data_IF_891691914780
#
_entry.id   IF_891691914780
#
_cell.length_a   1.000
_cell.length_b   1.000
_cell.length_c   1.000
_cell.angle_alpha   90.00
_cell.angle_beta   90.00
_cell.angle_gamma   90.00
#
_symmetry.space_group_name_H-M   'P 1'
#
loop_
_entity.id
_entity.type
_entity.pdbx_description
1 polymer ?
#
# COMPACT_ATOMS: atom_id res chain seq x y z
N UNK A 1 0.09 3.10 -9.20
CA UNK A 1 0.80 2.58 -8.85
C UNK A 1 2.05 3.38 -9.05
N UNK A 2 3.37 3.76 -8.20
CA UNK A 2 4.49 5.02 -8.40
C UNK A 2 5.81 4.37 -8.85
N UNK A 3 5.50 2.52 -8.19
CA UNK A 3 6.59 2.14 -8.05
C UNK A 3 6.51 0.68 -7.72
N UNK A 4 6.91 -0.06 -8.83
CA UNK A 4 7.05 -1.69 -9.05
C UNK A 4 7.70 -2.74 -8.16
N UNK A 5 8.00 -1.89 -6.95
CA UNK A 5 9.03 -2.80 -6.29
C UNK A 5 8.38 -3.57 -4.97
N UNK A 6 6.69 -3.74 -5.19
CA UNK A 6 5.96 -4.22 -3.97
C UNK A 6 5.29 -5.36 -4.84
N UNK A 7 4.72 -6.09 -3.90
CA UNK A 7 3.93 -7.69 -4.45
C UNK A 7 2.70 -7.91 -3.45
N UNK A 8 1.78 -8.33 -4.14
CA UNK A 8 0.32 -8.58 -3.52
C UNK A 8 -0.56 -8.10 -4.81
N UNK A 9 -1.87 -7.84 -4.58
CA UNK A 9 -2.32 -7.97 -3.08
C UNK A 9 -2.22 -9.24 -2.89
N UNK A 10 -2.20 -9.12 -0.90
CA UNK A 10 -2.74 -9.84 -0.11
C UNK A 10 -3.51 -9.75 0.75
N UNK A 11 -4.66 -10.15 0.76
CA UNK A 11 -6.16 -10.26 1.60
C UNK A 11 -5.76 -11.55 2.48
N UNK A 12 -6.40 -11.53 3.81
CA UNK A 12 -6.69 -12.85 3.92
C UNK A 12 -7.65 -13.28 3.55
N UNK A 13 -7.55 -14.63 3.51
CA UNK A 13 -8.98 -15.79 3.43
C UNK A 13 -10.38 -15.27 3.59
N UNK A 14 -10.32 -14.78 4.53
CA UNK A 14 -11.92 -14.25 5.56
C UNK A 14 -12.26 -13.02 4.66
N UNK A 15 -11.03 -12.28 3.78
CA UNK A 15 -11.42 -10.74 3.26
C UNK A 15 -12.59 -11.13 2.12
N UNK A 16 -13.33 -9.90 1.71
CA UNK A 16 -14.04 -9.92 0.13
C UNK A 16 -13.66 -8.47 0.19
N UNK A 17 -13.06 -7.57 0.71
CA UNK A 17 -12.64 -6.31 -0.10
C UNK A 17 -11.82 -6.31 -1.25
N UNK A 18 -12.48 -5.46 -1.81
CA UNK A 18 -11.65 -4.67 -3.25
C UNK A 18 -10.45 -4.16 -2.75
N UNK A 19 -9.12 -4.57 -3.04
CA UNK A 19 -7.65 -3.61 -2.34
C UNK A 19 -7.90 -2.40 -2.87
N UNK A 20 -7.99 -2.09 -3.67
CA UNK A 20 -8.26 -0.41 -4.21
C UNK A 20 -9.28 0.53 -3.46
N UNK A 21 -10.53 -0.84 -3.22
CA UNK A 21 -11.86 0.28 -2.44
C UNK A 21 -10.96 0.48 -0.95
N UNK A 22 -10.01 -0.84 -0.71
CA UNK A 22 -9.29 -0.39 0.63
C UNK A 22 -8.86 0.57 1.03
N UNK A 23 -8.22 1.28 0.33
CA UNK A 23 -7.39 1.98 0.08
C UNK A 23 -8.59 3.57 -0.18
N UNK A 24 -9.08 3.34 -1.03
CA UNK A 24 -10.07 4.59 -1.54
C UNK A 24 -10.60 5.44 -0.53
N UNK A 25 -11.42 4.12 0.28
CA UNK A 25 -12.35 4.02 1.07
C UNK A 25 -11.60 5.80 2.43
N UNK A 26 -10.56 5.06 2.32
CA UNK A 26 -9.39 6.32 3.22
C UNK A 26 -9.43 7.69 3.03
N UNK A 27 -9.67 7.88 1.42
CA UNK A 27 -10.03 8.98 0.87
C UNK A 27 -10.77 9.97 1.12
N UNK A 28 -10.79 10.88 1.93
CA UNK A 28 -12.15 11.64 2.33
C UNK A 28 -12.22 13.52 2.38
N UNK A 29 -12.80 14.20 2.55
CA UNK A 29 -13.02 15.78 2.24
C UNK A 29 -11.58 16.24 3.03
N UNK A 30 -11.18 15.53 3.53
CA UNK A 30 -10.05 16.41 4.60
C UNK A 30 -8.52 15.18 4.03
N UNK A 31 -8.87 14.02 4.10
CA UNK A 31 -7.87 13.14 3.95
C UNK A 31 -7.47 12.57 2.08
N UNK A 32 -6.58 13.45 1.65
CA UNK A 32 -6.57 13.53 0.15
C UNK A 32 -5.65 13.00 -0.40
N UNK A 33 -4.63 12.22 0.28
CA UNK A 33 -3.37 11.47 0.07
C UNK A 33 -3.50 10.17 0.92
N UNK A 34 -3.40 8.99 0.63
CA UNK A 34 -3.14 8.01 0.95
C UNK A 34 -2.12 6.91 1.09
N UNK A 35 -1.21 6.46 1.80
CA UNK A 35 -0.17 5.73 1.14
C UNK A 35 -0.05 4.02 2.13
N UNK A 36 1.00 3.28 1.42
CA UNK A 36 1.56 2.20 1.89
C UNK A 36 1.60 2.16 3.56
N UNK A 37 3.03 3.19 3.69
CA UNK A 37 3.80 3.53 4.93
C UNK A 37 4.13 5.30 5.38
N UNK A 38 4.57 5.18 6.08
CA UNK A 38 4.74 6.67 6.15
C UNK A 38 6.17 6.64 6.89
N UNK A 39 7.19 7.17 7.00
CA UNK A 39 8.55 7.86 6.78
C UNK A 39 8.53 8.81 7.99
N UNK A 40 9.06 9.07 9.34
CA UNK A 40 8.58 10.26 10.05
C UNK A 40 10.70 10.32 10.44
N UNK A 41 11.31 9.85 9.94
CA UNK A 41 13.17 10.26 10.34
C UNK A 41 13.90 9.96 8.57
N UNK A 42 13.01 10.58 7.90
CA UNK A 42 13.66 10.17 6.14
C UNK A 42 15.26 11.00 6.15
N UNK A 43 15.64 10.72 5.16
CA UNK A 43 17.09 11.00 4.82
C UNK A 43 16.99 12.78 4.55
N UNK A 44 15.98 13.33 4.26
CA UNK A 44 15.58 14.78 4.34
C UNK A 44 15.23 15.62 5.24
N UNK A 45 14.87 15.00 5.98
CA UNK A 45 14.51 15.30 7.50
C UNK A 45 12.86 15.70 7.05
N UNK A 46 12.02 15.50 5.97
CA UNK A 46 10.49 15.82 5.64
C UNK A 46 9.86 14.83 5.77
N UNK A 47 9.08 14.34 6.80
CA UNK A 47 8.49 13.42 7.08
C UNK A 47 7.22 13.04 5.17
N UNK A 48 7.18 12.42 5.01
CA UNK A 48 6.38 11.38 4.19
C UNK A 48 5.95 10.01 3.90
N UNK A 49 4.52 9.81 2.99
CA UNK A 49 4.05 8.85 2.64
C UNK A 49 5.22 8.10 1.59
N UNK A 50 5.75 7.17 1.55
CA UNK A 50 6.70 6.54 0.77
C UNK A 50 5.86 5.74 -0.26
N UNK A 51 6.07 6.36 -2.17
CA UNK A 51 5.70 6.35 -3.17
C UNK A 51 5.41 4.75 -3.91
N UNK A 52 5.06 3.77 -3.32
CA UNK A 52 4.73 2.05 -3.91
C UNK A 52 3.78 2.43 -4.21
N UNK A 53 2.46 2.99 -3.53
CA UNK A 53 1.16 3.09 -3.81
C UNK A 53 0.64 4.62 -3.16
N UNK A 54 0.17 5.49 -4.46
CA UNK A 54 -0.55 6.62 -3.67
C UNK A 54 -2.63 5.92 -3.92
N UNK A 55 -3.39 6.58 -3.16
CA UNK A 55 -4.91 6.25 -3.79
C UNK A 55 -4.82 8.27 -3.35
N UNK A 56 -5.97 8.20 -3.85
CA UNK A 56 -5.93 10.16 -4.03
C UNK A 56 -7.52 10.23 -5.08
N UNK A 57 -8.11 11.36 -4.63
CA UNK A 57 -8.86 11.80 -5.56
C UNK A 57 -8.85 12.94 -6.48
N UNK A 58 -9.63 13.63 -7.27
CA UNK A 58 -9.47 14.64 -8.11
C UNK A 58 -8.84 16.02 -7.89
N UNK A 59 -9.14 16.17 -6.44
CA UNK A 59 -8.41 17.10 -5.84
C UNK A 59 -6.87 17.46 -4.94
N UNK A 60 -6.66 15.81 -4.86
CA UNK A 60 -5.12 15.49 -4.59
C UNK A 60 -4.66 15.19 -5.33
N UNK A 61 -4.74 14.58 -6.11
CA UNK A 61 -3.83 14.38 -7.85
C UNK A 61 -3.59 15.50 -8.37
N UNK A 62 -4.29 16.88 -8.63
CA UNK A 62 -4.36 18.22 -9.13
C UNK A 62 -3.51 18.81 -8.08
N UNK A 63 -3.21 18.55 -6.75
CA UNK A 63 -2.19 19.35 -6.10
C UNK A 63 -1.06 18.35 -6.14
N UNK A 64 -0.66 17.14 -6.37
CA UNK A 64 0.20 16.13 -6.68
C UNK A 64 0.91 16.14 -8.56
N UNK A 65 0.44 16.52 -9.50
CA UNK A 65 0.55 16.88 -10.73
C UNK A 65 2.05 17.79 -10.27
N UNK A 66 1.77 19.15 -10.01
CA UNK A 66 2.98 19.96 -9.93
C UNK A 66 4.37 19.57 -9.40
N UNK A 67 4.34 18.46 -8.40
CA UNK A 67 5.55 17.83 -7.74
C UNK A 67 6.14 16.43 -8.07
N UNK A 68 4.76 15.84 -8.98
CA UNK A 68 5.29 14.66 -9.31
C UNK A 68 5.46 14.44 -10.86
N UNK A 69 4.95 15.36 -12.12
CA UNK A 69 5.32 15.30 -12.99
C UNK A 69 6.60 15.14 -13.78
N UNK A 70 7.62 14.91 -13.19
CA UNK A 70 8.77 14.99 -13.82
C UNK A 70 9.04 13.49 -13.54
N UNK A 71 10.66 13.20 -14.36
CA UNK A 71 10.95 12.19 -14.68
C UNK A 71 12.47 12.16 -13.29
N UNK A 72 12.60 11.79 -12.29
CA UNK A 72 13.69 12.00 -11.54
C UNK A 72 14.82 11.32 -11.82
N UNK A 73 15.87 11.84 -12.27
CA UNK A 73 17.27 11.63 -12.60
C UNK A 73 17.91 10.09 -11.95
N UNK A 74 17.52 10.10 -9.94
CA UNK A 74 18.16 9.33 -9.82
C UNK A 74 16.78 9.10 -8.41
N UNK A 75 17.37 8.16 -7.33
CA UNK A 75 16.46 7.29 -6.28
C UNK A 75 16.68 8.79 -5.07
N UNK A 76 17.54 9.71 -4.78
CA UNK A 76 17.54 10.51 -3.92
C UNK A 76 16.74 11.57 -4.39
N UNK A 77 16.49 11.77 -5.36
CA UNK A 77 15.58 12.91 -6.25
C UNK A 77 14.08 12.21 -6.50
N UNK A 78 13.84 11.16 -6.75
CA UNK A 78 12.49 10.33 -6.42
C UNK A 78 12.50 10.60 -5.08
N UNK A 79 12.95 10.12 -3.90
CA UNK A 79 12.58 10.53 -2.05
C UNK A 79 12.76 12.09 -2.10
N UNK A 80 13.37 12.64 -2.56
CA UNK A 80 13.20 14.12 -2.66
C UNK A 80 11.55 14.76 -3.43
N UNK A 81 11.12 13.33 -4.33
CA UNK A 81 9.55 13.69 -5.16
C UNK A 81 8.69 13.30 -3.66
N UNK A 82 8.71 12.51 -3.76
CA UNK A 82 7.91 11.50 -2.50
C UNK A 82 7.86 12.52 -1.08
N UNK A 83 8.88 13.38 -0.68
CA UNK A 83 8.69 14.34 0.48
C UNK A 83 7.70 15.63 -0.07
N UNK A 84 7.68 15.66 -1.26
CA UNK A 84 7.22 17.22 -1.94
C UNK A 84 5.95 16.74 -2.18
N UNK A 85 5.45 15.61 -2.68
CA UNK A 85 4.26 15.19 -2.28
C UNK A 85 3.18 15.37 -0.95
N UNK A 86 3.65 14.76 -0.27
CA UNK A 86 3.18 14.60 1.23
C UNK A 86 3.22 16.44 1.28
N UNK A 87 4.42 16.73 1.47
CA UNK A 87 4.15 18.00 1.68
C UNK A 87 3.23 19.25 1.26
N UNK A 88 2.79 18.96 -0.19
CA UNK A 88 1.92 19.60 -0.87
C UNK A 88 0.57 19.19 -0.78
N UNK A 89 0.27 18.47 -0.25
CA UNK A 89 -0.98 17.64 -0.04
C UNK A 89 -1.51 18.62 1.57
N UNK A 90 -0.14 18.29 2.42
CA UNK A 90 -0.88 19.33 3.52
C UNK A 90 -0.65 20.70 3.55
N UNK A 91 0.44 21.47 3.08
CA UNK A 91 -0.02 22.95 2.52
C UNK A 91 -1.20 23.49 1.91
N UNK A 92 -1.37 22.56 0.87
CA UNK A 92 -2.71 23.02 0.53
C UNK A 92 -4.23 22.71 1.50
N UNK A 93 -4.10 22.42 2.74
CA UNK A 93 -4.75 22.15 4.06
C UNK A 93 -5.61 20.79 4.24
N UNK A 94 -5.06 20.42 3.72
CA UNK A 94 -5.60 18.70 3.45
C UNK A 94 -4.71 17.63 4.33
N UNK A 95 -4.84 16.53 4.96
CA UNK A 95 -4.31 15.35 5.46
C UNK A 95 -3.88 14.36 4.86
N UNK A 96 -3.09 13.59 5.51
CA UNK A 96 -2.74 12.05 4.49
C UNK A 96 -2.96 11.32 5.38
N UNK A 97 -2.73 9.72 5.15
CA UNK A 97 -2.98 8.06 5.80
C UNK A 97 -2.14 7.17 5.26
N UNK A 98 -1.50 6.61 6.25
CA UNK A 98 -0.85 5.31 5.54
C UNK A 98 -2.16 4.20 5.91
N UNK A 99 -1.51 3.07 5.53
CA UNK A 99 -2.64 1.93 5.63
C UNK A 99 -1.81 0.90 6.98
N UNK A 100 -0.81 1.60 7.63
CA UNK A 100 -0.30 0.72 9.14
C UNK A 100 -1.48 1.18 10.04
N UNK A 101 -1.80 0.40 11.03
CA UNK A 101 -2.67 0.06 12.27
C UNK A 101 -1.43 1.18 12.78
N UNK A 102 -0.31 1.24 13.11
CA UNK A 102 0.01 2.13 14.39
C UNK A 102 -0.12 3.73 13.57
N UNK A 103 -0.22 4.00 12.19
CA UNK A 103 -0.45 5.08 11.83
C UNK A 103 -2.18 5.79 12.21
N UNK A 104 -3.34 4.43 11.92
CA UNK A 104 -4.68 4.72 12.35
C UNK A 104 -4.63 4.70 13.93
N UNK A 105 -3.50 4.65 14.87
CA UNK A 105 -3.87 4.68 16.43
C UNK A 105 -3.91 5.58 17.15
N UNK A 106 -3.05 6.84 16.37
CA UNK A 106 -3.10 8.04 16.75
C UNK A 106 -3.63 9.66 15.67
N UNK A 107 -4.28 10.11 16.36
CA UNK A 107 -5.01 11.48 15.56
C UNK A 107 -4.16 11.83 14.78
N UNK A 108 -2.72 12.14 15.51
CA UNK A 108 -1.35 13.28 15.13
C UNK A 108 -0.31 12.54 14.56
N UNK A 109 -0.46 11.42 14.34
CA UNK A 109 0.77 10.48 13.89
C UNK A 109 1.62 11.24 13.11
N UNK A 110 1.20 11.59 12.36
CA UNK A 110 2.10 12.00 10.89
C UNK A 110 3.06 13.05 11.64
N UNK A 111 2.56 14.24 12.77
CA UNK A 111 3.31 15.09 13.60
C UNK A 111 4.14 14.27 14.73
N UNK A 112 3.56 13.06 15.49
CA UNK A 112 4.31 12.65 16.47
C UNK A 112 5.34 11.86 16.50
N UNK A 113 5.29 10.94 15.48
CA UNK A 113 5.69 9.53 15.06
C UNK A 113 7.55 9.47 15.05
N UNK A 114 8.40 8.41 15.33
CA UNK A 114 9.32 8.61 15.56
C UNK A 114 9.80 7.27 15.29
N UNK A 115 10.25 7.15 13.76
CA UNK A 115 10.51 5.84 13.26
C UNK A 115 11.13 6.34 12.04
N UNK A 116 12.38 5.50 11.72
CA UNK A 116 12.34 5.86 10.06
C UNK A 116 11.70 4.66 9.27
N UNK A 117 12.57 4.52 7.77
CA UNK A 117 11.88 2.99 7.01
C UNK A 117 11.59 1.94 7.47
N UNK A 118 10.48 1.73 7.88
CA UNK A 118 10.03 0.82 8.62
C UNK A 118 9.63 -0.92 7.52
N UNK A 119 10.27 -0.83 6.44
CA UNK A 119 10.61 -1.63 5.29
C UNK A 119 11.45 -2.18 5.12
N UNK A 120 12.16 -2.36 6.36
CA UNK A 120 13.50 -2.77 6.75
C UNK A 120 12.82 -4.08 7.87
N UNK A 121 14.14 -5.19 7.73
CA UNK A 121 13.82 -5.98 8.55
C UNK A 121 13.93 -5.46 10.28
N UNK A 122 12.86 -6.43 11.23
CA UNK A 122 12.87 -5.29 12.57
C UNK A 122 12.21 -3.81 12.44
N UNK A 123 12.14 -3.59 11.60
CA UNK A 123 11.97 -1.80 11.78
C UNK A 123 10.51 -1.71 12.13
N UNK A 124 9.37 -2.48 11.97
CA UNK A 124 8.26 -2.22 12.41
C UNK A 124 7.97 -2.26 14.23
N UNK A 125 8.78 -1.27 14.87
CA UNK A 125 8.32 -1.59 16.47
C UNK A 125 8.73 -2.39 16.94
N UNK A 126 9.95 -3.00 16.19
CA UNK A 126 10.74 -4.32 16.60
C UNK A 126 10.28 -5.46 15.98
N UNK A 127 9.42 -5.97 14.63
CA UNK A 127 8.82 -6.61 14.39
C UNK A 127 9.17 -6.62 12.77
N UNK A 128 8.58 -6.80 11.56
CA UNK A 128 8.48 -6.61 10.36
C UNK A 128 7.06 -6.31 9.73
N UNK A 129 6.73 -5.54 9.27
CA UNK A 129 5.82 -5.09 8.42
C UNK A 129 4.58 -5.90 7.98
N UNK A 130 3.50 -6.55 8.57
CA UNK A 130 2.92 -7.48 7.77
C UNK A 130 2.12 -7.76 6.79
N UNK A 131 2.12 -8.27 5.75
CA UNK A 131 1.75 -8.49 4.63
C UNK A 131 -0.06 -7.86 4.11
N UNK A 132 -0.52 -8.52 5.11
CA UNK A 132 -1.77 -8.19 5.25
C UNK A 132 -2.29 -6.80 5.89
N UNK A 133 -1.23 -5.64 6.31
CA UNK A 133 -1.62 -4.67 6.87
C UNK A 133 -1.78 -3.62 5.54
N UNK A 134 -1.00 -4.05 4.95
CA UNK A 134 -0.79 -2.55 4.09
C UNK A 134 -1.18 -3.59 2.73
N UNK A 135 -1.89 -4.76 2.71
CA UNK A 135 -2.33 -5.40 1.10
C UNK A 135 -1.19 -5.38 0.44
N UNK A 136 0.20 -5.03 0.62
CA UNK A 136 1.44 -5.50 -0.29
C UNK A 136 2.56 -5.13 0.49
N UNK A 137 3.61 -5.90 0.11
CA UNK A 137 4.60 -5.94 0.80
C UNK A 137 5.93 -5.62 -0.09
N UNK A 138 7.07 -5.30 0.44
CA UNK A 138 8.03 -4.03 -0.60
C UNK A 138 8.90 -5.63 -1.02
N UNK A 139 9.25 -5.66 -2.23
CA UNK A 139 9.95 -7.24 -2.86
C UNK A 139 10.90 -7.56 -3.16
N UNK A 140 12.17 -6.01 -2.75
CA UNK A 140 13.72 -5.85 -2.90
C UNK A 140 14.10 -5.48 -2.08
N UNK A 141 13.30 -5.94 -0.26
CA UNK A 141 14.54 -5.34 0.89
C UNK A 141 14.16 -6.87 1.30
N UNK A 142 15.35 -7.17 1.99
CA UNK A 142 15.24 -8.72 2.47
C UNK A 142 14.90 -8.73 3.43
N UNK A 143 13.67 -8.62 3.97
CA UNK A 143 12.90 -8.47 4.64
C UNK A 143 11.32 -9.66 4.06
N UNK A 144 11.07 -10.98 5.85
CA UNK A 144 10.01 -11.22 5.55
C UNK A 144 9.94 -11.89 4.04
N UNK A 145 11.07 -12.58 3.69
CA UNK A 145 10.84 -13.03 2.36
C UNK A 145 10.58 -14.69 2.47
N UNK A 146 10.46 -15.45 3.44
CA UNK A 146 9.48 -16.29 3.63
C UNK A 146 8.26 -16.34 3.44
N UNK A 147 7.43 -15.30 3.77
CA UNK A 147 6.52 -14.93 4.20
C UNK A 147 5.74 -14.65 2.51
N UNK A 148 6.64 -13.29 1.96
CA UNK A 148 6.78 -13.05 0.72
C UNK A 148 6.64 -14.10 -0.36
N UNK A 149 7.15 -15.22 -0.04
CA UNK A 149 6.99 -16.36 -1.01
C UNK A 149 6.39 -17.03 -0.83
N UNK A 150 5.62 -17.63 0.37
CA UNK A 150 4.47 -18.42 0.66
C UNK A 150 3.07 -17.67 0.32
N UNK A 151 2.99 -16.06 0.66
CA UNK A 151 1.64 -15.44 0.08
C UNK A 151 1.72 -15.10 -0.97
N UNK A 152 2.69 -15.36 -2.05
CA UNK A 152 2.84 -15.12 -3.39
C UNK A 152 2.10 -16.02 -4.26
N UNK A 153 2.74 -17.60 -3.67
CA UNK A 153 2.62 -19.12 -4.19
C UNK A 153 0.89 -18.99 -3.60
N UNK A 154 0.71 -18.45 -2.97
CA UNK A 154 -1.23 -19.48 -1.99
C UNK A 154 -1.95 -18.38 -2.55
N UNK A 155 -1.52 -16.96 -2.78
CA UNK A 155 -2.14 -15.90 -3.73
C UNK A 155 -2.79 -16.58 -5.12
N UNK A 156 -1.49 -16.55 -5.86
CA UNK A 156 -1.44 -17.30 -7.20
C UNK A 156 -2.37 -18.69 -7.36
N UNK A 157 -1.87 -19.82 -6.52
CA UNK A 157 -3.10 -20.87 -6.73
C UNK A 157 -4.16 -20.55 -6.20
N UNK A 158 -4.40 -19.56 -5.36
CA UNK A 158 -6.44 -19.53 -4.54
C UNK A 158 -6.32 -18.70 -6.38
N UNK A 159 -5.92 -18.36 -6.86
CA UNK A 159 -6.72 -17.95 -8.94
C UNK A 159 -7.72 -15.95 -8.30
N UNK A 160 -6.24 -15.75 -7.03
CA UNK A 160 -6.89 -14.01 -7.04
C UNK A 160 -6.82 -13.37 -8.57
N UNK A 161 -8.17 -12.70 -9.09
CA UNK A 161 -7.90 -11.80 -10.05
C UNK A 161 -8.75 -10.47 -8.98
N UNK A 162 -7.96 -9.45 -9.34
CA UNK A 162 -8.39 -8.19 -9.23
C UNK A 162 -9.96 -7.51 -9.95
N UNK A 163 -9.99 -8.14 -11.00
CA UNK A 163 -10.74 -7.55 -12.44
C UNK A 163 -12.50 -8.62 -11.51
N UNK A 164 -12.26 -9.82 -11.17
CA UNK A 164 -12.86 -10.64 -10.39
C UNK A 164 -13.66 -10.12 -9.24
N UNK A 165 -13.11 -9.85 -8.65
CA UNK A 165 -13.33 -8.91 -6.78
C UNK A 165 -13.74 -7.34 -6.88
N UNK A 166 -13.14 -6.85 -7.88
CA UNK A 166 -13.11 -5.48 -7.69
C UNK A 166 -13.83 -4.80 -8.70
N UNK A 167 -14.87 -3.65 -8.20
CA UNK A 167 -16.27 -3.36 -8.94
C UNK A 167 -17.42 -3.98 -8.87
N UNK A 168 -17.22 -5.35 -7.57
CA UNK A 168 -18.48 -6.30 -7.60
C UNK A 168 -18.96 -6.23 -6.21
N UNK A 169 -20.47 -5.90 -6.14
CA UNK A 169 -20.68 -6.31 -5.05
C UNK A 169 -20.36 -7.66 -4.77
N UNK A 170 -20.45 -7.56 -3.07
CA UNK A 170 -20.32 -8.82 -2.36
C UNK A 170 -21.28 -10.11 -2.65
N UNK A 171 -22.15 -9.78 -2.84
CA UNK A 171 -23.47 -10.93 -3.49
C UNK A 171 -22.98 -11.73 -4.67
N UNK A 172 -22.34 -10.55 -5.45
CA UNK A 172 -21.97 -11.26 -6.64
C UNK A 172 -20.86 -11.98 -6.55
N UNK A 173 -19.98 -11.51 -5.48
CA UNK A 173 -18.32 -12.06 -5.45
C UNK A 173 -18.93 -14.04 -4.93
N UNK A 174 -17.77 -14.39 -6.17
CA UNK A 174 -17.77 -16.35 -5.92
C UNK A 174 -17.02 -16.47 -5.42
N UNK A 175 -17.04 -17.44 -4.47
CA UNK A 175 -15.94 -18.02 -3.44
C UNK A 175 -14.27 -17.92 -3.94
N UNK A 176 -13.70 -16.63 -3.79
CA UNK A 176 -12.13 -16.67 -3.82
C UNK A 176 -11.56 -18.11 -3.57
N UNK A 177 -10.72 -18.37 -4.25
CA UNK A 177 -10.04 -19.88 -4.50
C UNK A 177 -9.81 -20.42 -2.83
N UNK A 178 -9.21 -21.46 -2.91
CA UNK A 178 -9.38 -21.95 -1.38
C UNK A 178 -10.68 -22.43 -0.93
N UNK A 179 -11.69 -22.23 -1.47
CA UNK A 179 -13.27 -22.31 -0.58
C UNK A 179 -13.94 -23.12 -1.86
N UNK A 180 -13.29 -24.14 -2.37
CA UNK A 180 -13.77 -25.11 -2.99
C UNK A 180 -13.66 -25.10 -4.93
N UNK A 181 -12.50 -24.26 -5.50
CA UNK A 181 -12.33 -24.23 -6.79
C UNK A 181 -11.08 -24.86 -7.01
N UNK A 182 -10.51 -25.88 -6.29
CA UNK A 182 -9.15 -26.37 -6.32
C UNK A 182 -9.12 -27.34 -7.53
N UNK A 183 -10.21 -27.52 -8.11
CA UNK A 183 -10.73 -28.46 -9.48
C UNK A 183 -10.65 -27.89 -10.39
N UNK A 184 -10.79 -26.16 -10.56
CA UNK A 184 -10.96 -25.32 -11.81
C UNK A 184 -9.38 -25.06 -11.67
N UNK A 185 -8.52 -24.39 -10.57
CA UNK A 185 -7.41 -24.36 -10.69
C UNK A 185 -6.36 -25.42 -11.16
N UNK A 186 -6.68 -26.62 -11.11
CA UNK A 186 -6.49 -27.98 -11.78
C UNK A 186 -6.32 -27.79 -13.40
N UNK A 187 -7.95 -27.40 -13.54
CA UNK A 187 -7.91 -27.48 -14.89
C UNK A 187 -7.47 -26.64 -16.14
N UNK A 188 -7.28 -25.35 -14.98
CA UNK A 188 -6.18 -24.16 -15.53
C UNK A 188 -4.33 -23.83 -15.69
N UNK A 189 -4.03 -25.88 -15.39
CA UNK A 189 -2.76 -25.54 -15.17
C UNK A 189 -1.64 -25.20 -13.94
N UNK A 190 -2.45 -24.69 -12.91
CA UNK A 190 -1.76 -24.24 -11.80
C UNK A 190 -2.18 -25.19 -10.82
N UNK A 191 -0.32 -26.30 -10.83
CA UNK A 191 -0.45 -27.53 -10.10
C UNK A 191 0.38 -27.10 -8.60
#
# INVERSE_FOLDING_TARGET
>A
MLNGSIRGPFLPTWSRECWSDAYLARVTDRNKLVGMTFNCEPIYGVRHLQSMIFATDRIGINTLLPVMSTCFPNWLSAVYGESNSTRAIINAGYTVSAMMTSFASQENYADECKHGDILLEGAYFGDNLHPYETIFQKANRNFGENVLSRLTEWTDLAGYSSYEVCGKKKEELKPLGGWGRWEEARKMGYS
#
